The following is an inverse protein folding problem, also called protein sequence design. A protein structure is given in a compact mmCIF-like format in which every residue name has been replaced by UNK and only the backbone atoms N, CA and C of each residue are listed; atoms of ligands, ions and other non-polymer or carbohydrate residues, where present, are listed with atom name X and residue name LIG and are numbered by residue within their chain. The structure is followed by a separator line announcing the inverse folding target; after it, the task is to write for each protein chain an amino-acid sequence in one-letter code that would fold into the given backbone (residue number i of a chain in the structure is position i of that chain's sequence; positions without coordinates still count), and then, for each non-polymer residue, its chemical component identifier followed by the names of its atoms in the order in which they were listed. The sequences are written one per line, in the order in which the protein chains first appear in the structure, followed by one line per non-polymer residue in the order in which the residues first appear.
data_IF_325671151927
#
_entry.id   IF_325671151927
#
_cell.length_a   1.000
_cell.length_b   1.000
_cell.length_c   1.000
_cell.angle_alpha   90.00
_cell.angle_beta   90.00
_cell.angle_gamma   90.00
#
_symmetry.space_group_name_H-M   'P 1'
#
loop_
_entity.id
_entity.type
_entity.pdbx_description
1 polymer ?
#
# COMPACT_ATOMS: atom_id res chain seq x y z
N UNK A 1 -4.67 -12.07 -17.02
CA UNK A 1 -5.74 -11.83 -15.77
C UNK A 1 -5.96 -10.30 -15.23
N UNK A 2 -5.83 -9.33 -15.51
CA UNK A 2 -5.38 -8.00 -15.34
C UNK A 2 -6.63 -7.16 -15.56
N UNK A 3 -7.71 -7.74 -16.58
CA UNK A 3 -8.74 -7.13 -17.97
C UNK A 3 -9.77 -7.00 -17.13
N UNK A 4 -10.35 -6.95 -15.47
CA UNK A 4 -11.27 -7.44 -15.09
C UNK A 4 -11.73 -6.23 -14.06
N UNK A 5 -10.61 -5.61 -13.35
CA UNK A 5 -10.73 -4.31 -12.11
C UNK A 5 -9.30 -3.56 -12.24
N UNK A 6 -9.50 -3.01 -11.85
CA UNK A 6 -8.26 -2.09 -11.76
C UNK A 6 -7.61 -1.49 -10.57
N UNK A 7 -6.23 -2.03 -10.55
CA UNK A 7 -5.62 -2.38 -9.02
C UNK A 7 -5.21 -1.35 -8.86
N UNK A 8 -5.05 -0.72 -7.12
CA UNK A 8 -4.73 0.51 -6.55
C UNK A 8 -3.48 0.19 -5.48
N UNK A 9 -2.06 0.21 -5.39
CA UNK A 9 -1.32 0.14 -5.01
C UNK A 9 -1.36 1.18 -3.57
N UNK A 10 -1.70 0.88 -2.41
CA UNK A 10 -1.36 1.70 -1.47
C UNK A 10 0.06 1.78 -0.73
N UNK A 11 1.10 2.73 -1.09
CA UNK A 11 2.26 2.76 -0.92
C UNK A 11 2.49 3.05 0.54
N UNK A 12 3.13 2.87 1.21
CA UNK A 12 3.60 3.24 2.65
C UNK A 12 4.77 2.88 3.09
N UNK A 13 5.72 4.21 4.04
CA UNK A 13 7.18 3.55 3.56
C UNK A 13 6.85 2.32 5.28
N UNK A 14 8.45 1.55 5.28
CA UNK A 14 8.06 0.95 6.42
C UNK A 14 8.16 1.67 7.99
N UNK A 15 8.29 2.35 8.05
CA UNK A 15 8.16 3.15 9.47
C UNK A 15 6.81 3.64 9.47
N UNK A 16 6.30 3.83 8.57
CA UNK A 16 5.11 4.25 8.67
C UNK A 16 3.95 2.92 8.95
N UNK A 17 3.99 1.97 8.14
CA UNK A 17 3.50 0.81 8.15
C UNK A 17 3.91 0.08 9.88
N UNK A 18 5.51 -0.21 10.32
CA UNK A 18 5.85 -0.32 11.58
C UNK A 18 4.85 0.48 12.30
N UNK A 19 4.60 1.66 12.33
CA UNK A 19 3.70 2.44 13.62
C UNK A 19 2.38 1.96 13.40
N UNK A 20 1.87 1.98 12.85
CA UNK A 20 0.26 1.26 12.37
C UNK A 20 -0.21 -0.35 12.73
N UNK A 21 1.45 -1.19 12.83
CA UNK A 21 0.74 -2.48 12.77
C UNK A 21 1.41 -3.25 14.57
N UNK A 22 2.53 -2.07 14.51
CA UNK A 22 3.25 -2.51 16.03
C UNK A 22 2.51 -2.90 17.44
N UNK A 23 1.10 -2.64 17.30
CA UNK A 23 0.11 -3.24 18.37
C UNK A 23 -0.90 -4.22 18.16
N UNK A 24 -1.07 -4.26 16.44
CA UNK A 24 -1.49 -5.40 16.06
C UNK A 24 -0.99 -7.05 16.31
N UNK A 25 -1.43 -8.08 16.87
CA UNK A 25 -1.43 -9.36 17.26
C UNK A 25 -2.26 -10.07 15.94
N UNK A 26 -3.20 -9.68 14.76
CA UNK A 26 -3.46 -10.45 13.83
C UNK A 26 -2.72 -10.95 13.06
N UNK A 27 -1.41 -10.07 13.21
CA UNK A 27 -0.60 -10.38 12.04
C UNK A 27 0.73 -11.36 12.50
N UNK A 28 0.44 -12.63 11.85
CA UNK A 28 1.10 -13.42 12.54
C UNK A 28 2.97 -13.41 12.03
N UNK A 29 3.17 -12.97 10.86
CA UNK A 29 4.42 -12.48 10.18
C UNK A 29 5.11 -11.46 10.83
N UNK A 30 4.55 -10.41 11.97
CA UNK A 30 4.70 -9.57 12.77
C UNK A 30 5.01 -9.86 13.97
N UNK A 31 4.60 -10.59 14.43
CA UNK A 31 4.78 -11.17 16.32
C UNK A 31 6.34 -11.09 16.31
N UNK A 32 6.93 -11.22 16.01
CA UNK A 32 8.56 -11.47 16.21
C UNK A 32 9.19 -10.25 17.10
N UNK A 33 10.44 -10.25 17.74
CA UNK A 33 11.16 -9.18 18.04
C UNK A 33 11.58 -8.34 17.36
N UNK A 34 11.58 -8.51 16.00
CA UNK A 34 12.26 -7.83 15.15
C UNK A 34 11.03 -7.37 14.00
N UNK A 35 9.94 -7.02 14.53
CA UNK A 35 9.15 -6.47 13.19
C UNK A 35 9.59 -5.41 12.31
N UNK A 36 10.03 -4.58 12.92
CA UNK A 36 10.80 -3.57 12.05
C UNK A 36 11.44 -4.08 10.86
N UNK A 37 12.39 -4.70 10.89
CA UNK A 37 13.57 -5.36 9.84
C UNK A 37 12.63 -6.32 9.08
N UNK A 38 11.34 -7.04 9.67
CA UNK A 38 10.85 -7.89 8.53
C UNK A 38 9.64 -7.20 7.64
N UNK A 39 9.15 -5.87 8.30
CA UNK A 39 8.25 -5.14 7.44
C UNK A 39 9.07 -4.66 6.34
N UNK A 40 10.37 -4.16 6.42
CA UNK A 40 11.29 -3.69 5.51
C UNK A 40 12.09 -5.30 4.67
N UNK A 41 12.17 -5.97 4.76
CA UNK A 41 12.48 -7.27 4.32
C UNK A 41 10.91 -7.64 2.99
N UNK A 42 9.94 -7.72 3.74
CA UNK A 42 8.60 -7.63 3.29
C UNK A 42 8.69 -6.59 1.82
N UNK A 43 8.62 -5.51 2.07
CA UNK A 43 9.04 -4.06 1.30
C UNK A 43 9.46 -4.57 0.11
N UNK A 44 10.87 -4.76 0.43
CA UNK A 44 11.76 -5.23 -0.80
C UNK A 44 11.47 -5.91 -1.75
N UNK A 45 10.88 -7.36 -1.32
CA UNK A 45 10.43 -8.64 -1.79
C UNK A 45 8.96 -8.08 -2.81
N UNK A 46 8.45 -7.86 -2.08
CA UNK A 46 6.95 -7.39 -2.28
C UNK A 46 6.50 -6.02 -3.21
N UNK A 47 6.85 -5.01 -3.00
CA UNK A 47 6.82 -4.04 -3.62
C UNK A 47 6.88 -4.08 -4.89
N UNK A 48 7.98 -4.56 -5.38
CA UNK A 48 8.19 -4.90 -7.00
C UNK A 48 6.90 -5.32 -8.27
N UNK A 49 6.37 -6.56 -7.10
CA UNK A 49 5.50 -7.38 -7.35
C UNK A 49 4.12 -6.51 -7.71
N UNK A 50 3.86 -5.84 -6.31
CA UNK A 50 2.44 -4.66 -6.25
C UNK A 50 2.88 -3.91 -7.28
N UNK A 51 3.89 -3.03 -7.53
CA UNK A 51 3.92 -1.68 -8.57
C UNK A 51 3.61 -3.11 -10.29
N UNK A 52 4.19 -3.50 -10.24
CA UNK A 52 3.77 -4.77 -11.75
C UNK A 52 2.68 -4.90 -11.75
N UNK A 53 2.02 -4.99 -10.62
CA UNK A 53 -0.09 -5.60 -10.87
C UNK A 53 -0.99 -4.05 -10.89
N UNK A 54 -0.27 -3.05 -10.45
CA UNK A 54 -1.26 -1.90 -10.06
C UNK A 54 -1.18 -1.38 -11.40
N UNK A 55 -2.34 -0.60 -11.56
CA UNK A 55 -2.71 0.15 -12.37
C UNK A 55 -1.97 1.61 -12.36
N UNK A 56 -2.32 1.73 -10.53
CA UNK A 56 -2.00 3.28 -10.08
C UNK A 56 -1.46 3.07 -9.10
N UNK A 57 -0.53 3.96 -8.55
CA UNK A 57 0.21 3.80 -6.44
C UNK A 57 -0.05 5.09 -6.10
N UNK A 58 -0.66 4.94 -4.61
CA UNK A 58 -1.02 6.38 -4.15
C UNK A 58 -0.19 6.41 -2.41
N UNK A 59 0.62 6.91 -2.36
CA UNK A 59 1.53 7.05 -1.25
C UNK A 59 0.66 7.87 0.22
N UNK A 60 0.34 6.38 1.10
CA UNK A 60 -0.81 6.78 2.02
C UNK A 60 -0.23 7.40 3.32
N UNK A 61 1.19 8.12 3.03
CA UNK A 61 1.84 8.22 4.21
C UNK A 61 0.85 9.18 5.08
N UNK A 62 1.39 10.38 5.80
CA UNK A 62 0.93 11.02 7.14
C UNK A 62 -0.44 12.07 6.14
N UNK A 63 -0.81 11.17 5.29
CA UNK A 63 -2.00 12.15 4.50
C UNK A 63 -3.50 11.59 5.25
N UNK A 64 -4.64 12.18 5.29
CA UNK A 64 -6.00 11.91 5.48
C UNK A 64 -6.54 10.73 4.68
N UNK A 65 -7.31 10.33 5.38
CA UNK A 65 -7.54 8.90 4.25
C UNK A 65 -8.56 9.70 3.30
N UNK A 66 -9.66 10.91 3.50
CA UNK A 66 -10.30 11.34 2.59
C UNK A 66 -9.35 12.09 1.64
N UNK A 67 -7.87 12.76 1.85
CA UNK A 67 -7.03 13.03 0.46
C UNK A 67 -6.88 11.54 -0.32
N UNK A 68 -6.03 10.66 0.44
CA UNK A 68 -6.04 9.21 -0.67
C UNK A 68 -7.01 8.99 -1.59
N UNK A 69 -8.13 8.86 -0.95
CA UNK A 69 -9.75 8.67 -1.57
C UNK A 69 -9.90 9.65 -2.48
N UNK A 70 -9.59 11.15 -2.89
CA UNK A 70 -9.83 11.94 -3.60
C UNK A 70 -9.19 11.39 -4.72
N UNK A 71 -7.66 11.45 -4.41
CA UNK A 71 -6.60 10.98 -5.00
C UNK A 71 -6.37 9.78 -6.15
N UNK A 72 -7.56 8.20 -5.39
CA UNK A 72 -8.08 7.52 -6.31
C UNK A 72 -8.84 8.35 -7.63
N UNK A 73 -10.10 9.27 -6.89
CA UNK A 73 -11.08 9.00 -7.48
C UNK A 73 -10.87 9.75 -8.58
N UNK A 74 -9.87 11.22 -8.18
CA UNK A 74 -9.24 11.48 -9.71
C UNK A 74 -8.54 10.96 -10.73
N UNK A 75 -7.83 9.81 -10.25
CA UNK A 75 -7.24 9.32 -10.97
C UNK A 75 -8.09 8.05 -12.09
N UNK A 76 -9.37 7.62 -11.09
CA UNK A 76 -10.29 6.82 -11.85
C UNK A 76 -11.40 7.49 -12.86
N UNK A 77 -11.65 9.03 -12.59
CA UNK A 77 -12.09 9.95 -13.44
C UNK A 77 -11.25 10.08 -14.52
N UNK A 78 -9.94 10.72 -15.03
CA UNK A 78 -9.24 10.30 -16.03
C UNK A 78 -9.23 9.68 -16.74
N UNK A 79 -9.33 8.19 -16.22
CA UNK A 79 -9.53 7.10 -16.89
C UNK A 79 -10.61 6.98 -18.08
N UNK A 80 -11.71 6.91 -17.32
CA UNK A 80 -12.93 7.04 -17.93
C UNK A 80 -13.29 8.03 -18.96
N UNK A 81 -12.52 9.33 -18.74
CA UNK A 81 -12.64 10.51 -19.70
C UNK A 81 -11.83 9.98 -21.63
N UNK A 82 -11.97 8.78 -21.45
CA UNK A 82 -10.89 8.74 -22.93
C UNK A 82 -11.61 7.45 -23.24
#
# INVERSE_FOLDING_TARGET
MQDRAWVVYLRANAIDLWIRTRRDTSRPLLRGSDARSRITELLTQRAPLYEAVSHCTVDTGRQPVERVVDQILQQLQSRESI
#
